data_IF_854547439403
#
_entry.id   IF_854547439403
#
_cell.length_a   1.000
_cell.length_b   1.000
_cell.length_c   1.000
_cell.angle_alpha   90.00
_cell.angle_beta   90.00
_cell.angle_gamma   90.00
#
_symmetry.space_group_name_H-M   'P 1'
#
loop_
_entity.id
_entity.type
_entity.pdbx_description
1 polymer ?
#
# COMPACT_ATOMS: atom_id res chain seq x y z
N UNK A 1 -20.16 -7.51 16.52
CA UNK A 1 -18.30 -7.47 16.58
C UNK A 1 -18.53 -5.82 16.42
N UNK A 2 -17.74 -5.21 17.03
CA UNK A 2 -17.03 -4.24 16.58
C UNK A 2 -16.53 -3.42 15.73
N UNK A 3 -16.67 -2.96 14.74
CA UNK A 3 -16.22 -2.23 13.58
C UNK A 3 -14.92 -1.99 13.69
N UNK A 4 -14.30 -2.76 12.57
CA UNK A 4 -12.66 -2.86 12.68
C UNK A 4 -12.33 -1.66 11.76
N UNK A 5 -11.44 -0.57 12.08
CA UNK A 5 -10.86 1.02 11.74
C UNK A 5 -9.60 1.01 10.90
N UNK A 6 -9.59 1.23 9.55
CA UNK A 6 -8.52 1.13 8.61
C UNK A 6 -7.80 2.55 7.98
N UNK A 7 -7.29 2.86 7.99
CA UNK A 7 -6.44 3.86 6.83
C UNK A 7 -5.88 3.88 6.20
N UNK A 8 -6.52 4.39 4.89
CA UNK A 8 -5.77 3.77 3.72
C UNK A 8 -4.91 5.25 2.86
N UNK A 9 -3.95 4.52 2.06
CA UNK A 9 -3.25 6.01 1.57
C UNK A 9 -3.29 5.32 0.17
N UNK A 10 -3.38 6.31 -0.91
CA UNK A 10 -3.59 5.91 -2.07
C UNK A 10 -4.79 5.58 -2.74
N UNK A 11 -5.84 6.01 -1.68
CA UNK A 11 -7.35 5.18 -1.96
C UNK A 11 -8.00 5.65 -3.19
N UNK A 12 -7.88 6.49 -3.65
CA UNK A 12 -8.36 7.36 -5.13
C UNK A 12 -8.37 6.37 -6.43
N UNK A 13 -7.54 5.35 -6.78
CA UNK A 13 -7.64 4.77 -7.54
C UNK A 13 -6.78 3.28 -7.78
N UNK A 14 -6.77 2.21 -8.71
CA UNK A 14 -6.26 1.24 -8.87
C UNK A 14 -6.06 0.29 -7.53
N UNK A 15 -5.23 -0.65 -6.93
CA UNK A 15 -5.10 -1.27 -5.99
C UNK A 15 -5.88 -0.42 -4.58
N UNK A 16 -5.53 0.79 -4.37
CA UNK A 16 -6.07 1.17 -2.84
C UNK A 16 -7.45 1.88 -2.31
N UNK A 17 -8.13 1.92 -4.29
CA UNK A 17 -9.21 1.95 -4.39
C UNK A 17 -10.46 0.60 -3.85
N UNK A 18 -9.46 -0.11 -4.76
CA UNK A 18 -10.64 -1.85 -4.83
C UNK A 18 -10.42 -2.47 -3.52
N UNK A 19 -9.28 -1.99 -2.54
CA UNK A 19 -9.14 -2.53 -1.12
C UNK A 19 -10.38 -1.79 -0.03
N UNK A 20 -10.27 -0.16 -0.53
CA UNK A 20 -11.39 0.52 0.16
C UNK A 20 -12.78 0.08 -0.29
N UNK A 21 -12.91 -0.02 -0.98
CA UNK A 21 -14.13 -0.53 -1.55
C UNK A 21 -14.62 -1.55 -0.76
N UNK A 22 -13.94 -3.21 -0.97
CA UNK A 22 -14.03 -4.52 -0.29
C UNK A 22 -14.13 -4.14 0.87
N UNK A 23 -13.19 -3.35 1.98
CA UNK A 23 -13.31 -3.39 3.33
C UNK A 23 -14.50 -2.03 3.38
N UNK A 24 -15.08 -1.66 2.99
CA UNK A 24 -15.96 -0.61 3.29
C UNK A 24 -17.24 -2.06 2.99
N UNK A 25 -17.61 -2.61 2.26
CA UNK A 25 -18.44 -3.90 2.23
C UNK A 25 -18.15 -4.74 3.49
N UNK A 26 -17.36 -5.20 3.59
CA UNK A 26 -17.14 -5.84 5.19
C UNK A 26 -17.39 -4.90 6.20
N UNK A 27 -18.24 -3.49 6.61
CA UNK A 27 -18.18 -3.02 7.95
C UNK A 27 -16.98 -2.06 8.59
N UNK A 28 -15.70 -2.27 7.47
CA UNK A 28 -14.99 -1.52 8.23
C UNK A 28 -15.19 -0.06 8.30
N UNK A 29 -15.02 1.07 9.24
CA UNK A 29 -15.14 2.33 9.41
C UNK A 29 -13.36 2.72 8.46
N UNK A 30 -13.44 3.59 7.55
CA UNK A 30 -12.08 4.04 6.67
C UNK A 30 -11.45 5.53 6.76
N UNK A 31 -10.90 5.45 7.29
CA UNK A 31 -9.72 6.75 6.69
C UNK A 31 -9.16 6.74 5.52
N UNK A 32 -9.73 7.55 4.25
CA UNK A 32 -8.96 7.61 2.96
C UNK A 32 -8.07 8.63 2.28
N UNK A 33 -7.08 8.47 2.48
CA UNK A 33 -6.17 9.55 1.67
C UNK A 33 -6.26 9.50 0.24
N UNK A 34 -6.23 10.62 0.07
CA UNK A 34 -5.70 10.99 -1.78
C UNK A 34 -5.70 12.36 -1.76
N UNK A 35 -4.78 12.76 -2.90
CA UNK A 35 -4.05 14.39 -3.25
C UNK A 35 -5.23 14.93 -3.43
N UNK A 36 -6.44 14.52 -4.12
CA UNK A 36 -7.57 15.32 -5.10
C UNK A 36 -8.78 15.45 -3.99
N UNK A 37 -9.02 14.26 -3.13
CA UNK A 37 -10.51 14.31 -2.97
C UNK A 37 -11.23 13.24 -3.69
N UNK A 38 -11.16 13.04 -4.28
CA UNK A 38 -11.65 12.59 -5.70
C UNK A 38 -12.12 11.02 -5.33
N UNK A 39 -12.14 10.59 -3.90
CA UNK A 39 -12.55 9.09 -4.02
C UNK A 39 -13.84 8.95 -3.85
N UNK A 40 -13.96 8.23 -5.01
CA UNK A 40 -15.70 7.83 -5.32
C UNK A 40 -15.81 6.81 -4.42
N UNK A 41 -17.00 7.17 -3.22
CA UNK A 41 -17.70 6.73 -2.44
C UNK A 41 -18.73 5.92 -2.49
N UNK A 42 -18.78 4.60 -2.14
CA UNK A 42 -19.91 3.64 -2.86
C UNK A 42 -21.24 3.88 -1.86
N UNK A 43 -21.52 2.70 -1.53
CA UNK A 43 -22.71 1.94 -0.18
C UNK A 43 -21.88 2.17 0.82
N UNK A 44 -22.40 2.36 2.10
CA UNK A 44 -21.84 2.55 3.20
C UNK A 44 -21.08 3.92 3.54
N UNK A 45 -20.92 5.23 2.96
CA UNK A 45 -20.01 5.98 3.06
C UNK A 45 -20.07 6.58 4.36
N UNK A 46 -21.07 6.89 4.96
CA UNK A 46 -21.35 7.32 6.41
C UNK A 46 -20.05 6.37 7.08
N UNK A 47 -19.36 5.59 7.04
CA UNK A 47 -18.41 5.01 7.53
C UNK A 47 -16.52 5.12 6.96
N UNK A 48 -16.61 6.18 5.72
CA UNK A 48 -15.71 6.58 5.43
C UNK A 48 -15.64 8.03 5.55
N UNK A 49 -14.47 8.27 5.86
CA UNK A 49 -13.93 9.82 5.95
C UNK A 49 -12.57 9.78 5.07
N UNK A 50 -12.82 11.15 3.88
CA UNK A 50 -11.76 11.47 3.27
C UNK A 50 -11.05 12.66 4.02
N UNK A 51 -9.41 12.28 3.71
CA UNK A 51 -8.07 13.18 4.01
C UNK A 51 -7.56 13.36 2.83
N UNK A 52 -7.95 14.71 2.40
CA UNK A 52 -6.84 14.90 0.87
C UNK A 52 -5.80 15.52 1.41
N UNK A 53 -4.67 15.16 1.42
CA UNK A 53 -3.42 15.53 1.71
C UNK A 53 -2.36 14.94 0.71
N UNK A 54 -1.01 15.06 0.49
CA UNK A 54 -0.28 14.77 -0.12
C UNK A 54 1.02 14.25 0.89
N UNK A 55 1.14 12.84 0.89
CA UNK A 55 1.95 12.16 1.99
C UNK A 55 3.57 12.46 1.72
N UNK A 56 4.11 13.71 0.77
CA UNK A 56 5.10 14.39 1.26
C UNK A 56 5.22 15.26 1.92
N UNK A 57 4.26 15.62 2.50
CA UNK A 57 4.37 16.18 3.80
C UNK A 57 4.32 16.16 5.25
N UNK A 58 5.25 16.66 5.93
CA UNK A 58 5.22 15.82 7.22
C UNK A 58 4.26 15.30 8.49
N UNK A 59 3.56 16.31 8.16
CA UNK A 59 2.03 16.08 9.26
C UNK A 59 1.40 15.68 8.90
N UNK A 60 0.96 15.13 7.40
CA UNK A 60 0.01 14.26 7.14
C UNK A 60 -0.16 12.90 7.50
N UNK A 61 1.07 12.24 7.98
CA UNK A 61 0.96 10.85 8.67
C UNK A 61 0.44 10.66 9.86
N UNK A 62 0.60 12.23 10.51
CA UNK A 62 -0.12 12.48 11.84
C UNK A 62 -1.15 13.09 12.04
N UNK A 63 -2.43 13.48 11.03
CA UNK A 63 -3.23 14.11 10.65
C UNK A 63 -3.70 12.83 10.20
N UNK A 64 -3.54 11.88 9.66
CA UNK A 64 -4.10 10.45 8.99
C UNK A 64 -4.79 9.81 10.62
N UNK A 65 -3.56 9.62 11.50
CA UNK A 65 -3.83 9.20 12.46
C UNK A 65 -4.64 9.63 13.54
N UNK A 66 -4.60 10.92 14.15
CA UNK A 66 -5.54 12.14 14.59
C UNK A 66 -7.02 11.91 14.03
N UNK A 67 -7.09 11.84 12.58
CA UNK A 67 -8.35 11.85 12.19
C UNK A 67 -8.93 9.80 12.38
N UNK A 68 -8.23 8.72 12.51
CA UNK A 68 -9.11 7.53 12.83
C UNK A 68 -9.34 7.83 14.52
N UNK A 69 -8.51 8.51 15.06
CA UNK A 69 -9.07 8.61 16.49
C UNK A 69 -9.61 9.14 16.72
N UNK A 70 -9.63 10.49 16.47
CA UNK A 70 -10.66 11.20 16.70
C UNK A 70 -12.14 11.16 16.41
N UNK A 71 -12.12 10.39 15.23
CA UNK A 71 -13.44 10.05 14.92
C UNK A 71 -13.80 8.77 14.84
N UNK A 72 -13.32 8.00 14.77
CA UNK A 72 -13.81 6.65 14.87
C UNK A 72 -12.96 5.95 16.84
N UNK A 73 -12.35 7.05 16.84
CA UNK A 73 -11.86 5.98 18.24
C UNK A 73 -10.82 5.24 18.94
N UNK A 74 -10.21 4.72 17.55
CA UNK A 74 -9.16 3.68 17.50
C UNK A 74 -8.56 3.87 15.89
N UNK A 75 -7.39 2.88 15.59
CA UNK A 75 -7.12 2.51 14.86
C UNK A 75 -6.69 1.37 14.64
N UNK A 76 -7.18 0.27 13.94
CA UNK A 76 -6.78 -1.19 13.64
C UNK A 76 -5.69 -1.55 12.30
N UNK A 77 -5.84 -0.96 11.28
CA UNK A 77 -5.29 -1.33 9.92
C UNK A 77 -4.28 -0.22 9.82
N UNK A 78 -3.55 -0.18 8.80
CA UNK A 78 -2.59 0.81 8.36
C UNK A 78 -2.52 0.13 6.86
N UNK A 79 -3.11 0.47 5.69
CA UNK A 79 -2.69 0.63 4.48
C UNK A 79 -2.16 1.05 3.78
N UNK A 80 -0.58 0.69 3.72
CA UNK A 80 0.81 2.06 2.89
C UNK A 80 0.62 1.62 1.13
N UNK A 81 0.01 2.07 0.71
CA UNK A 81 -0.26 1.66 -1.07
C UNK A 81 0.17 2.85 -1.60
N UNK A 82 -0.03 3.80 -1.20
CA UNK A 82 0.05 4.78 -1.90
C UNK A 82 1.64 4.81 -3.00
N UNK A 83 1.66 5.37 -4.14
CA UNK A 83 3.21 4.89 -5.23
C UNK A 83 2.72 5.38 -6.29
N UNK A 84 4.15 5.62 -6.97
CA UNK A 84 3.89 5.76 -8.47
C UNK A 84 5.05 5.33 -8.71
N UNK A 85 5.41 5.10 -10.00
CA UNK A 85 6.37 3.99 -10.91
C UNK A 85 7.28 5.41 -11.87
N UNK A 86 8.54 5.65 -11.39
CA UNK A 86 9.42 6.24 -12.51
C UNK A 86 10.92 5.30 -13.20
N UNK A 87 10.71 4.54 -14.56
CA UNK A 87 11.81 3.83 -14.95
C UNK A 87 11.67 3.99 -16.39
N UNK A 88 13.41 3.54 -16.66
CA UNK A 88 13.64 4.25 -17.93
C UNK A 88 15.23 3.98 -17.82
N UNK A 89 15.96 3.91 -19.22
CA UNK A 89 17.69 3.63 -19.64
C UNK A 89 17.90 4.73 -19.01
N UNK A 90 19.65 4.38 -18.64
CA UNK A 90 20.60 6.13 -17.92
C UNK A 90 20.08 7.45 -18.77
N UNK A 91 19.77 7.04 -19.90
CA UNK A 91 19.82 8.25 -20.61
C UNK A 91 18.26 8.57 -20.90
N UNK A 92 17.12 8.21 -20.66
CA UNK A 92 16.02 8.54 -20.53
C UNK A 92 15.05 8.74 -19.18
N UNK A 93 15.92 8.58 -18.26
CA UNK A 93 15.10 8.67 -16.93
C UNK A 93 15.08 9.82 -16.41
N UNK A 94 14.02 10.10 -16.03
CA UNK A 94 13.65 11.46 -15.53
C UNK A 94 13.59 11.53 -13.85
N UNK A 95 15.25 12.43 -13.74
CA UNK A 95 15.91 12.01 -12.27
C UNK A 95 14.53 12.73 -11.33
N UNK A 96 14.14 13.93 -11.66
CA UNK A 96 13.30 14.65 -10.82
C UNK A 96 12.21 13.93 -10.22
N UNK A 97 11.22 13.42 -11.62
CA UNK A 97 10.22 12.02 -11.34
C UNK A 97 11.43 10.99 -10.26
N UNK A 98 11.93 10.61 -10.35
CA UNK A 98 12.42 9.19 -9.85
C UNK A 98 12.97 10.11 -8.66
N UNK A 99 13.42 10.87 -8.23
CA UNK A 99 13.77 11.33 -6.68
C UNK A 99 12.25 12.10 -6.14
N UNK A 100 11.14 12.21 -6.56
CA UNK A 100 9.87 12.39 -6.17
C UNK A 100 9.05 11.20 -5.98
N UNK A 101 9.54 10.24 -6.65
CA UNK A 101 8.97 8.51 -6.43
C UNK A 101 9.73 8.08 -5.08
N UNK A 102 11.29 7.89 -4.88
CA UNK A 102 12.07 8.02 -3.77
C UNK A 102 11.46 8.47 -2.31
N UNK A 103 11.10 9.65 -2.83
CA UNK A 103 10.63 10.73 -1.45
C UNK A 103 8.74 9.86 -0.93
N UNK A 104 8.37 9.29 -2.10
CA UNK A 104 6.82 8.93 -2.18
C UNK A 104 6.94 7.86 -1.18
N UNK A 105 7.06 6.68 -1.90
CA UNK A 105 7.60 5.59 -1.82
C UNK A 105 8.60 4.57 -0.55
N UNK A 106 9.46 5.69 -0.40
CA UNK A 106 10.32 5.53 1.11
C UNK A 106 10.44 6.35 2.12
N UNK A 107 10.49 7.71 1.58
CA UNK A 107 10.85 8.43 2.82
C UNK A 107 9.05 8.81 3.71
N UNK A 108 8.00 8.87 2.83
CA UNK A 108 6.51 8.90 3.67
C UNK A 108 6.14 7.47 3.63
N UNK A 109 6.64 6.51 3.32
CA UNK A 109 5.68 5.28 3.51
C UNK A 109 7.10 4.77 5.17
N UNK A 110 8.11 5.09 4.76
CA UNK A 110 8.66 5.17 6.65
C UNK A 110 8.00 5.88 7.55
N UNK A 111 8.00 7.55 7.29
CA UNK A 111 7.12 7.97 7.99
C UNK A 111 6.30 7.67 8.77
N UNK A 112 5.22 7.18 7.97
CA UNK A 112 3.81 6.78 8.39
C UNK A 112 3.76 5.54 9.05
N UNK A 113 4.43 4.79 8.64
CA UNK A 113 4.79 2.97 9.32
C UNK A 113 5.06 3.88 10.56
N UNK A 114 6.25 4.37 11.07
CA UNK A 114 6.58 4.52 12.24
C UNK A 114 5.73 5.22 13.07
N UNK A 115 5.00 6.24 12.32
CA UNK A 115 3.89 7.16 13.10
C UNK A 115 2.94 6.36 13.78
N UNK A 116 2.15 4.99 13.16
CA UNK A 116 1.12 4.37 13.40
C UNK A 116 2.20 2.84 14.31
N UNK A 117 2.97 2.75 13.76
CA UNK A 117 3.67 1.32 15.04
C UNK A 117 3.57 2.18 16.46
N UNK A 118 4.50 3.51 16.33
CA UNK A 118 4.32 4.23 18.09
C UNK A 118 2.88 4.20 18.47
N UNK A 119 2.12 4.01 17.88
CA UNK A 119 0.55 4.24 18.53
C UNK A 119 0.19 2.98 18.31
N UNK A 120 0.17 1.46 17.76
CA UNK A 120 -0.02 0.06 17.62
C UNK A 120 0.91 -0.03 19.00
N UNK A 121 2.42 0.17 19.82
CA UNK A 121 3.18 -0.17 20.93
C UNK A 121 2.28 -0.02 21.95
N UNK A 122 1.79 1.35 21.46
CA UNK A 122 0.90 1.93 23.18
C UNK A 122 -0.47 1.25 23.27
N UNK A 123 -0.94 0.59 22.00
CA UNK A 123 -2.49 0.39 22.09
C UNK A 123 -2.29 -1.18 22.49
N UNK A 124 -0.94 -1.88 21.75
CA UNK A 124 -0.67 -3.39 21.79
C UNK A 124 -1.07 -4.26 20.87
N UNK A 125 -2.01 -3.52 19.57
CA UNK A 125 -2.35 -4.38 18.86
C UNK A 125 -2.16 -3.22 17.20
N UNK A 126 -2.29 -3.79 16.28
CA UNK A 126 -2.05 -3.29 14.87
C UNK A 126 -1.59 -4.02 13.75
N UNK A 127 -2.29 -3.58 12.77
CA UNK A 127 -1.67 -4.43 11.11
C UNK A 127 -1.63 -3.48 10.40
N UNK A 128 -0.11 -3.55 9.89
CA UNK A 128 0.50 -3.14 8.98
C UNK A 128 0.20 -3.61 7.23
N UNK A 129 -0.73 -3.35 6.45
CA UNK A 129 -0.46 -3.54 5.07
C UNK A 129 0.31 -3.04 4.22
N UNK A 130 1.56 -3.26 3.57
CA UNK A 130 2.91 -2.87 2.40
C UNK A 130 1.95 -3.23 0.96
N UNK A 131 1.59 -2.61 0.21
CA UNK A 131 1.69 -2.90 -1.20
C UNK A 131 3.11 -2.06 -2.00
N UNK A 132 3.92 -3.61 -1.84
CA UNK A 132 4.84 -3.30 -2.50
C UNK A 132 5.50 -3.80 -3.86
N UNK A 133 6.16 -4.98 -4.10
CA UNK A 133 5.87 -5.28 -5.57
C UNK A 133 6.46 -6.58 -6.08
N UNK A 134 6.64 -7.51 -6.88
CA UNK A 134 7.45 -8.21 -7.27
C UNK A 134 9.03 -7.58 -7.44
N UNK A 135 9.26 -7.01 -7.82
CA UNK A 135 10.18 -5.47 -8.12
C UNK A 135 10.85 -5.35 -6.45
N UNK A 136 10.27 -5.84 -5.46
CA UNK A 136 10.86 -5.85 -4.08
C UNK A 136 11.80 -6.84 -3.90
N UNK A 137 11.91 -7.76 -4.19
CA UNK A 137 12.74 -9.46 -4.49
C UNK A 137 13.40 -9.74 -5.70
N UNK A 138 12.99 -9.02 -6.71
CA UNK A 138 13.77 -8.70 -8.04
C UNK A 138 13.80 -7.94 -8.67
N UNK A 139 14.43 -7.94 -9.66
CA UNK A 139 15.01 -6.83 -10.25
C UNK A 139 15.08 -6.88 -11.79
N UNK A 140 15.07 -6.06 -12.64
CA UNK A 140 15.12 -6.05 -14.06
C UNK A 140 16.01 -5.05 -14.74
N UNK A 141 16.53 -4.41 -15.58
CA UNK A 141 16.71 -3.69 -16.83
C UNK A 141 16.14 -2.29 -16.46
N UNK A 142 16.14 -1.35 -16.47
CA UNK A 142 15.26 -0.06 -16.72
C UNK A 142 15.02 0.29 -15.48
N UNK A 143 14.91 -0.69 -14.51
CA UNK A 143 13.81 -0.39 -12.95
C UNK A 143 14.57 0.09 -11.90
N UNK A 144 15.72 -0.29 -11.74
CA UNK A 144 16.64 0.18 -10.77
C UNK A 144 16.01 1.14 -9.78
N UNK A 145 15.75 1.96 -9.75
CA UNK A 145 15.26 3.02 -8.81
C UNK A 145 14.00 2.52 -8.30
N UNK A 146 13.51 2.00 -9.26
CA UNK A 146 11.60 1.61 -8.25
C UNK A 146 11.95 -0.09 -7.94
N UNK A 147 12.78 -0.38 -8.15
CA UNK A 147 12.77 -1.77 -7.50
C UNK A 147 13.72 -1.81 -6.29
N UNK A 148 14.68 -0.67 -5.99
CA UNK A 148 15.36 -0.18 -4.97
C UNK A 148 14.63 -0.17 -3.85
N UNK A 149 13.25 1.26 -4.53
CA UNK A 149 12.51 1.73 -3.29
C UNK A 149 11.36 0.53 -2.52
N UNK A 150 10.92 -0.58 -3.10
CA UNK A 150 10.52 -1.41 -3.18
C UNK A 150 11.55 -2.75 -2.16
N UNK A 151 12.58 -2.79 -2.78
CA UNK A 151 13.23 -3.41 -1.86
C UNK A 151 13.60 -2.96 -0.02
N UNK A 152 13.70 -1.51 -0.74
CA UNK A 152 13.83 -1.04 1.01
C UNK A 152 12.68 -1.30 1.56
N UNK A 153 11.19 -1.56 1.46
CA UNK A 153 10.02 -1.30 1.88
C UNK A 153 10.41 -2.58 2.73
N UNK A 154 10.65 -3.44 1.85
CA UNK A 154 10.69 -5.21 2.18
C UNK A 154 11.76 -5.35 3.46
N UNK A 155 12.85 -4.92 3.35
CA UNK A 155 13.95 -4.78 4.44
C UNK A 155 13.44 -4.16 5.24
N UNK A 156 13.13 -2.93 5.57
CA UNK A 156 12.17 -1.92 6.56
C UNK A 156 11.31 -2.76 7.12
N UNK A 157 10.24 -3.76 6.47
CA UNK A 157 9.00 -4.70 7.23
C UNK A 157 9.54 -5.92 7.79
N UNK A 158 10.60 -7.06 7.09
CA UNK A 158 11.41 -8.10 7.81
C UNK A 158 12.20 -7.14 9.22
N UNK A 159 12.98 -6.15 9.45
CA UNK A 159 13.46 -5.66 10.56
C UNK A 159 12.18 -5.38 11.56
N UNK A 160 11.50 -4.82 11.28
CA UNK A 160 10.15 -4.66 11.82
C UNK A 160 9.21 -5.75 12.52
N UNK A 161 9.23 -7.19 11.25
CA UNK A 161 8.86 -8.24 12.49
C UNK A 161 9.51 -8.79 13.33
N UNK A 162 11.42 -8.56 13.09
CA UNK A 162 11.60 -9.10 14.02
C UNK A 162 11.48 -8.74 15.77
N UNK A 163 11.28 -6.97 15.73
CA UNK A 163 11.29 -6.29 16.23
C UNK A 163 9.60 -6.82 17.49
N UNK A 164 8.63 -7.12 16.34
CA UNK A 164 7.54 -7.26 16.74
C UNK A 164 7.07 -8.76 16.89
N UNK A 165 8.04 -9.63 16.92
CA UNK A 165 7.90 -11.10 17.22
C UNK A 165 6.96 -11.60 18.41
N UNK A 166 6.90 -10.95 19.29
CA UNK A 166 6.44 -11.08 20.68
C UNK A 166 5.17 -10.27 20.62
N UNK A 167 4.71 -9.27 19.99
CA UNK A 167 3.84 -8.49 20.30
C UNK A 167 2.34 -8.97 19.01
N UNK A 168 0.92 -8.66 19.44
CA UNK A 168 -0.05 -8.43 17.98
C UNK A 168 -0.09 -7.73 17.46
N UNK A 169 1.24 -7.02 17.16
CA UNK A 169 1.30 -6.07 15.72
C UNK A 169 1.62 -6.45 14.89
N UNK A 170 1.06 -6.58 13.46
CA UNK A 170 1.62 -7.66 12.38
C UNK A 170 1.91 -6.92 10.87
N UNK A 171 2.58 -6.88 10.36
CA UNK A 171 3.26 -6.30 9.00
C UNK A 171 3.57 -7.62 7.97
N UNK A 172 2.62 -7.40 6.99
CA UNK A 172 2.65 -8.13 5.37
C UNK A 172 3.03 -7.58 4.51
N UNK A 173 3.92 -7.54 3.56
CA UNK A 173 4.43 -7.12 2.31
C UNK A 173 3.46 -7.41 1.45
N UNK A 174 3.00 -7.10 0.86
CA UNK A 174 1.99 -7.68 -0.64
C UNK A 174 3.18 -7.26 -1.83
N UNK A 175 3.31 -8.39 -2.75
CA UNK A 175 4.31 -8.07 -3.73
C UNK A 175 3.47 -8.57 -5.20
N UNK A 176 2.56 -7.51 -6.13
CA UNK A 176 2.26 -7.94 -6.91
C UNK A 176 3.11 -8.06 -8.32
N UNK A 177 2.88 -8.86 -8.97
CA UNK A 177 3.00 -8.74 -10.24
C UNK A 177 2.24 -7.31 -11.15
N UNK A 178 2.28 -7.77 -12.52
CA UNK A 178 1.56 -6.71 -13.41
C UNK A 178 0.12 -6.56 -13.14
N UNK A 179 -0.59 -5.48 -12.57
CA UNK A 179 -1.87 -5.23 -11.97
C UNK A 179 -2.32 -4.03 -12.86
N UNK A 180 -3.59 -4.09 -13.56
CA UNK A 180 -4.11 -3.08 -14.64
C UNK A 180 -4.38 -2.27 -13.66
N UNK A 181 -3.53 -0.99 -14.01
CA UNK A 181 -4.55 0.41 -13.06
C UNK A 181 -3.47 1.07 -13.80
N UNK A 182 -3.84 2.75 -13.57
CA UNK A 182 -3.56 3.99 -14.11
C UNK A 182 -1.66 4.23 -13.57
N UNK A 183 -0.99 3.22 -12.85
CA UNK A 183 0.22 3.56 -12.82
C UNK A 183 0.94 3.64 -13.39
N UNK A 184 0.86 3.19 -15.25
CA UNK A 184 1.86 3.28 -16.13
C UNK A 184 0.83 3.80 -17.47
N UNK A 185 -0.01 4.78 -16.90
CA UNK A 185 -0.80 5.56 -17.78
C UNK A 185 -0.10 6.43 -19.22
N UNK A 186 1.04 7.06 -18.11
CA UNK A 186 2.25 7.68 -19.19
C UNK A 186 3.35 7.19 -19.70
N UNK A 187 3.40 6.19 -19.90
CA UNK A 187 4.14 5.05 -20.70
C UNK A 187 4.36 4.95 -22.04
N UNK A 188 4.67 4.96 -23.13
CA UNK A 188 4.70 4.67 -24.48
C UNK A 188 4.59 3.69 -24.80
N UNK A 189 4.99 2.82 -24.09
CA UNK A 189 4.50 1.37 -24.37
C UNK A 189 3.72 0.73 -23.13
N UNK A 190 3.18 -0.11 -22.86
CA UNK A 190 2.66 -0.25 -21.96
C UNK A 190 2.96 -1.83 -21.40
N UNK A 191 3.34 -2.26 -20.25
CA UNK A 191 4.32 -3.01 -19.83
C UNK A 191 4.00 -4.66 -19.91
N UNK A 192 2.41 -4.57 -20.27
CA UNK A 192 1.36 -5.83 -20.59
C UNK A 192 2.28 -6.64 -22.10
N UNK A 193 2.63 -5.15 -23.11
CA UNK A 193 3.03 -5.44 -24.54
C UNK A 193 4.57 -6.28 -24.36
N UNK A 194 5.42 -5.41 -23.77
CA UNK A 194 6.89 -5.21 -22.79
C UNK A 194 7.10 -7.03 -22.49
N UNK A 195 6.09 -7.36 -21.46
CA UNK A 195 6.74 -9.16 -20.68
C UNK A 195 5.22 -9.61 -21.23
N UNK A 196 4.78 -9.57 -22.39
CA UNK A 196 4.33 -10.35 -23.13
C UNK A 196 2.46 -11.16 -22.35
N UNK A 197 2.44 -10.40 -21.61
CA UNK A 197 1.35 -10.71 -20.49
C UNK A 197 -0.04 -10.84 -21.27
N UNK A 198 -0.73 -11.74 -21.37
CA UNK A 198 -1.53 -11.62 -21.99
C UNK A 198 -3.12 -11.32 -21.09
N UNK A 199 -3.14 -11.92 -19.62
CA UNK A 199 -4.02 -11.39 -18.63
C UNK A 199 -3.08 -10.91 -17.47
N UNK A 200 -3.05 -9.61 -17.36
CA UNK A 200 -2.95 -8.81 -15.93
C UNK A 200 -4.13 -9.26 -14.81
N UNK A 201 -3.14 -8.76 -13.57
CA UNK A 201 -4.28 -9.10 -12.08
C UNK A 201 -5.17 -7.96 -12.98
N UNK A 202 -5.85 -7.51 -11.81
CA UNK A 202 -6.81 -6.59 -11.50
C UNK A 202 -6.89 -5.96 -10.42
N UNK A 203 -7.21 -4.84 -9.95
CA UNK A 203 -7.17 -4.34 -8.62
C UNK A 203 -7.95 -5.61 -7.56
N UNK A 204 -8.75 -5.75 -7.78
CA UNK A 204 -9.62 -6.87 -7.00
C UNK A 204 -9.26 -7.86 -6.53
N UNK A 205 -8.58 -8.75 -7.29
CA UNK A 205 -7.34 -10.02 -7.49
C UNK A 205 -6.35 -9.36 -5.97
N UNK A 206 -6.15 -7.89 -5.92
CA UNK A 206 -4.69 -7.57 -4.82
C UNK A 206 -6.11 -7.72 -3.35
N UNK A 207 -7.55 -6.77 -3.48
CA UNK A 207 -8.63 -6.35 -2.43
C UNK A 207 -8.64 -7.92 -2.00
N UNK A 208 -8.71 -9.11 -2.40
CA UNK A 208 -9.33 -10.30 -1.83
C UNK A 208 -8.38 -10.80 -1.38
N UNK A 209 -7.10 -10.87 -1.79
CA UNK A 209 -5.52 -11.31 -1.39
C UNK A 209 -5.19 -10.35 0.24
N UNK A 210 -6.15 -9.16 0.05
CA UNK A 210 -5.80 -8.35 1.39
C UNK A 210 -6.73 -8.84 2.38
N UNK A 211 -8.24 -9.34 1.95
CA UNK A 211 -9.20 -9.75 2.97
C UNK A 211 -8.71 -11.08 3.11
N UNK A 212 -8.52 -12.10 2.30
CA UNK A 212 -7.81 -13.43 3.18
C UNK A 212 -6.44 -12.79 3.98
N UNK A 213 -5.40 -12.33 3.87
CA UNK A 213 -4.77 -11.90 4.66
C UNK A 213 -4.83 -11.42 6.18
N UNK A 214 -5.93 -10.40 6.48
CA UNK A 214 -6.72 -10.26 7.30
C UNK A 214 -7.62 -11.20 8.16
N UNK A 215 -8.18 -11.84 7.37
CA UNK A 215 -9.08 -13.16 8.20
C UNK A 215 -8.44 -13.73 8.95
N UNK A 216 -6.82 -13.97 8.42
CA UNK A 216 -6.57 -14.93 9.86
C UNK A 216 -6.00 -14.97 11.14
N UNK A 217 -6.16 -15.59 12.07
CA UNK A 217 -5.97 -15.13 13.48
C UNK A 217 -4.34 -14.33 13.97
N UNK A 218 -4.79 -14.36 14.98
CA UNK A 218 -3.50 -13.34 15.21
C UNK A 218 -2.28 -13.90 15.37
N UNK A 219 -2.21 -15.52 15.69
CA UNK A 219 -1.05 -16.49 15.83
C UNK A 219 -0.23 -16.66 14.56
N UNK A 220 -0.81 -16.66 13.22
CA UNK A 220 -0.73 -16.66 11.88
C UNK A 220 0.04 -15.33 11.14
N UNK A 221 1.22 -15.61 10.74
CA UNK A 221 1.91 -14.25 10.48
C UNK A 221 2.21 -14.64 8.78
N UNK A 222 1.82 -13.87 8.28
CA UNK A 222 1.87 -13.79 6.70
C UNK A 222 3.16 -12.56 6.41
N UNK A 223 4.20 -12.99 6.51
CA UNK A 223 5.67 -11.96 6.18
C UNK A 223 5.30 -11.25 5.01
N UNK A 224 4.99 -12.03 3.77
CA UNK A 224 4.85 -11.85 2.17
C UNK A 224 3.79 -12.50 1.14
N UNK A 225 3.16 -12.02 0.71
CA UNK A 225 2.62 -12.71 -0.67
C UNK A 225 2.27 -11.87 -1.65
N UNK A 226 3.46 -12.82 -2.53
CA UNK A 226 3.40 -12.47 -3.36
C UNK A 226 2.28 -12.98 -5.06
N UNK A 227 1.96 -12.25 -5.56
CA UNK A 227 0.71 -12.62 -6.38
C UNK A 227 1.03 -12.51 -8.00
N UNK A 228 1.27 -13.14 -8.90
CA UNK A 228 1.66 -12.98 -10.20
C UNK A 228 0.62 -13.31 -10.98
N UNK A 229 0.47 -12.66 -12.42
CA UNK A 229 -0.62 -13.05 -13.61
C UNK A 229 -0.19 -14.04 -14.72
N UNK A 230 -0.99 -14.78 -14.61
CA UNK A 230 0.00 -16.08 -15.49
C UNK A 230 0.55 -16.04 -16.75
N UNK A 231 1.74 -16.29 -17.09
CA UNK A 231 2.74 -15.98 -17.95
C UNK A 231 3.72 -14.75 -17.47
N UNK A 232 4.10 -14.10 -16.04
CA UNK A 232 4.48 -13.29 -15.61
C UNK A 232 6.06 -13.94 -15.37
N UNK A 233 6.83 -14.11 -15.93
CA UNK A 233 8.51 -14.33 -15.83
C UNK A 233 9.02 -13.37 -14.94
N UNK A 234 9.81 -13.96 -14.01
CA UNK A 234 10.61 -12.72 -13.27
C UNK A 234 11.57 -13.83 -12.13
#
# INVERSE_FOLDING_TARGET
MESKIAVITGASSGIGKAILEKLSKNNFRIVACGRTGNVVLGENSENIEIVTGDLLLETTSDELLNKAINVFGDCDYLFVNAGTIESGSIETIDIDKMCKMVRLKVESSYRIIYTFLKYFKKTGKGYIIITSSVLGTKTRENSGAYAGCNYALEALAESLRMELSDTDIQITCIEPGLVQTNLHRDWPVHPKELLNITNTLVPDDIAEVVMEIISKPSHIRIPKYMILPKGHKI
#
